data_IF_897876100657
#
_entry.id   IF_897876100657
#
_cell.length_a   1.000
_cell.length_b   1.000
_cell.length_c   1.000
_cell.angle_alpha   90.00
_cell.angle_beta   90.00
_cell.angle_gamma   90.00
#
_symmetry.space_group_name_H-M   'P 1'
#
loop_
_entity.id
_entity.type
_entity.pdbx_description
1 polymer ?
#
# COMPACT_ATOMS: atom_id res chain seq x y z
N UNK A 1 13.12 -9.58 -6.42
CA UNK A 1 12.96 -8.90 -5.32
C UNK A 1 11.50 -9.06 -5.62
N UNK A 2 10.93 -10.01 -4.08
CA UNK A 2 9.50 -9.93 -3.72
C UNK A 2 9.89 -9.00 -2.28
N UNK A 3 8.30 -8.23 -2.64
CA UNK A 3 8.00 -7.24 -1.61
C UNK A 3 6.46 -8.03 -0.82
N UNK A 4 6.58 -7.70 0.80
CA UNK A 4 5.60 -8.49 1.28
C UNK A 4 4.97 -7.13 2.31
N UNK A 5 3.78 -6.84 1.67
CA UNK A 5 3.16 -5.69 2.45
C UNK A 5 2.62 -6.13 4.20
N UNK A 6 2.82 -5.49 5.22
CA UNK A 6 2.53 -6.19 6.67
C UNK A 6 1.80 -5.25 7.46
N UNK A 7 1.12 -3.77 6.76
CA UNK A 7 0.39 -3.03 7.12
C UNK A 7 -0.95 -2.64 7.04
N UNK A 8 -1.42 -3.91 6.23
CA UNK A 8 -2.56 -3.67 5.42
C UNK A 8 -3.38 -4.88 5.82
N UNK A 9 -3.45 -5.63 7.07
CA UNK A 9 -4.40 -6.05 7.82
C UNK A 9 -5.78 -6.48 7.67
N UNK A 10 -6.57 -5.09 7.47
CA UNK A 10 -7.68 -4.39 7.26
C UNK A 10 -7.71 -3.37 6.64
N UNK A 11 -8.60 -3.33 6.17
CA UNK A 11 -8.92 -1.77 5.48
C UNK A 11 -8.95 -0.57 6.31
N UNK A 12 -8.57 0.07 6.37
CA UNK A 12 -7.95 1.46 6.87
C UNK A 12 -9.14 2.83 6.56
N UNK A 13 -9.17 3.04 7.81
CA UNK A 13 -10.60 4.30 7.55
C UNK A 13 -10.12 5.43 6.70
N UNK A 14 -10.82 5.60 5.65
CA UNK A 14 -10.52 7.03 4.78
C UNK A 14 -11.48 7.95 4.52
N UNK A 15 -11.04 8.71 5.70
CA UNK A 15 -12.41 9.24 6.06
C UNK A 15 -12.77 9.93 5.24
N UNK A 16 -12.12 10.83 3.97
CA UNK A 16 -12.43 11.80 2.89
C UNK A 16 -13.29 10.94 1.94
N UNK A 17 -12.99 9.76 1.88
CA UNK A 17 -13.81 8.88 1.04
C UNK A 17 -15.24 8.90 1.68
N UNK A 18 -15.60 8.86 2.75
CA UNK A 18 -16.80 9.36 3.61
C UNK A 18 -17.16 10.21 3.11
N UNK A 19 -16.53 11.59 3.67
CA UNK A 19 -16.57 12.96 3.18
C UNK A 19 -17.04 13.60 2.16
N UNK A 20 -16.47 12.71 0.65
CA UNK A 20 -16.99 12.48 -0.65
C UNK A 20 -17.72 12.15 -1.48
N UNK A 21 -18.48 10.97 -0.44
CA UNK A 21 -19.20 9.91 -0.83
C UNK A 21 -18.47 9.15 -1.87
N UNK A 22 -17.32 9.08 -1.74
CA UNK A 22 -16.46 8.03 -2.88
C UNK A 22 -16.80 6.35 -2.29
N UNK A 23 -17.57 5.73 -2.92
CA UNK A 23 -17.69 4.11 -3.10
C UNK A 23 -17.32 3.38 -3.44
N UNK A 24 -17.18 1.82 -3.53
CA UNK A 24 -16.55 0.90 -4.89
C UNK A 24 -17.69 -0.24 -4.42
N UNK A 25 -18.80 -0.33 -5.48
CA UNK A 25 -18.92 0.39 -6.63
C UNK A 25 -19.52 1.88 -6.44
N UNK A 26 -18.74 2.59 -7.72
CA UNK A 26 -19.49 4.18 -7.86
C UNK A 26 -20.81 4.11 -7.98
N UNK A 27 -21.28 5.07 -6.92
CA UNK A 27 -23.07 5.68 -6.43
C UNK A 27 -22.68 6.88 -7.42
N UNK A 28 -23.63 6.90 -8.20
CA UNK A 28 -23.44 8.43 -9.04
C UNK A 28 -24.63 9.21 -8.19
N UNK A 29 -23.89 10.38 -6.85
CA UNK A 29 -24.89 11.51 -6.78
C UNK A 29 -24.86 12.13 -7.86
N UNK A 30 -26.48 13.02 -7.55
CA UNK A 30 -26.34 14.32 -8.30
C UNK A 30 -25.41 15.15 -8.07
N UNK A 31 -24.46 15.26 -7.27
CA UNK A 31 -23.04 15.82 -6.66
C UNK A 31 -22.23 15.56 -7.91
N UNK A 32 -22.15 14.06 -8.00
CA UNK A 32 -21.12 13.80 -8.31
C UNK A 32 -21.17 13.51 -9.80
N UNK A 33 -22.02 14.19 -10.97
CA UNK A 33 -22.71 14.27 -11.70
C UNK A 33 -22.26 15.55 -12.28
N UNK A 34 -23.32 16.42 -10.77
CA UNK A 34 -21.83 17.94 -11.84
C UNK A 34 -20.95 18.36 -11.24
N UNK A 35 -20.00 17.52 -10.51
CA UNK A 35 -18.69 17.40 -10.44
C UNK A 35 -17.96 16.98 -12.21
N UNK A 36 -18.85 15.98 -12.60
CA UNK A 36 -18.31 15.69 -14.17
C UNK A 36 -18.32 16.69 -15.24
N UNK A 37 -19.68 17.47 -14.76
CA UNK A 37 -20.08 18.34 -15.79
C UNK A 37 -18.82 19.57 -16.01
N UNK A 38 -18.84 19.97 -14.43
CA UNK A 38 -17.77 20.72 -14.10
C UNK A 38 -16.32 20.78 -14.74
N UNK A 39 -16.01 19.04 -14.98
CA UNK A 39 -14.19 19.10 -15.26
C UNK A 39 -14.52 18.57 -16.92
N UNK A 40 -14.97 18.94 -18.07
CA UNK A 40 -15.37 18.85 -18.90
C UNK A 40 -13.85 17.91 -19.79
N UNK A 41 -12.62 18.52 -19.49
CA UNK A 41 -11.61 17.80 -20.08
C UNK A 41 -11.37 16.26 -19.57
N UNK A 42 -12.28 16.55 -17.84
CA UNK A 42 -11.53 15.04 -17.43
C UNK A 42 -12.68 14.22 -18.01
N UNK A 43 -14.06 15.10 -17.84
CA UNK A 43 -15.13 13.90 -18.55
C UNK A 43 -14.67 12.93 -20.16
N UNK A 44 -14.12 14.33 -20.99
CA UNK A 44 -13.93 13.40 -22.41
C UNK A 44 -12.98 12.87 -22.19
N UNK A 45 -11.80 12.48 -21.85
CA UNK A 45 -10.99 11.65 -21.12
C UNK A 45 -11.29 10.49 -20.84
N UNK A 46 -12.34 10.73 -19.61
CA UNK A 46 -13.02 9.41 -19.62
C UNK A 46 -14.00 8.64 -20.20
N UNK A 47 -14.69 9.19 -21.35
CA UNK A 47 -15.63 8.55 -22.47
C UNK A 47 -15.25 8.24 -23.38
N UNK A 48 -13.91 8.69 -24.05
CA UNK A 48 -13.39 8.24 -24.98
C UNK A 48 -11.85 7.69 -25.47
N UNK A 49 -10.91 7.52 -23.91
CA UNK A 49 -10.34 6.72 -23.99
C UNK A 49 -10.69 5.48 -23.69
N UNK A 50 -9.88 4.13 -23.91
CA UNK A 50 -9.41 2.96 -23.32
C UNK A 50 -10.38 2.79 -21.99
N UNK A 51 -11.16 1.95 -21.49
CA UNK A 51 -11.09 1.68 -20.02
C UNK A 51 -9.71 1.23 -19.21
N UNK A 52 -9.43 1.89 -18.74
CA UNK A 52 -8.03 1.18 -17.83
C UNK A 52 -8.93 0.42 -16.76
N UNK A 53 -7.82 -0.72 -16.98
CA UNK A 53 -7.69 -2.31 -15.74
C UNK A 53 -7.24 -2.21 -15.18
N UNK A 54 -7.02 -2.91 -13.72
CA UNK A 54 -5.99 -3.47 -13.40
C UNK A 54 -5.81 -5.08 -13.95
N UNK A 55 -4.93 -5.25 -15.34
CA UNK A 55 -4.09 -5.63 -15.69
C UNK A 55 -4.03 -7.06 -15.21
N UNK A 56 -3.32 -7.14 -14.21
CA UNK A 56 -2.33 -8.29 -12.51
C UNK A 56 -3.63 -8.74 -12.49
N UNK A 57 -5.23 -7.96 -11.97
CA UNK A 57 -5.89 -9.09 -11.33
C UNK A 57 -7.39 -9.42 -12.51
N UNK A 58 -7.12 -9.34 -13.85
CA UNK A 58 -8.32 -9.52 -14.44
C UNK A 58 -8.43 -11.33 -14.63
N UNK A 59 -7.14 -11.95 -14.53
CA UNK A 59 -7.36 -13.62 -14.43
C UNK A 59 -8.00 -14.27 -12.84
N UNK A 60 -7.96 -13.28 -11.92
CA UNK A 60 -9.28 -13.12 -10.95
C UNK A 60 -10.29 -13.18 -10.92
N UNK A 61 -11.02 -11.81 -11.76
CA UNK A 61 -12.20 -11.44 -11.44
C UNK A 61 -13.11 -12.49 -12.63
N UNK A 62 -14.31 -12.78 -11.77
CA UNK A 62 -15.12 -13.91 -12.33
C UNK A 62 -15.86 -13.27 -13.67
N UNK A 63 -15.69 -13.26 -14.52
CA UNK A 63 -16.30 -13.11 -15.65
C UNK A 63 -18.43 -12.79 -15.54
N UNK A 64 -18.78 -11.28 -16.03
CA UNK A 64 -20.17 -11.24 -15.96
C UNK A 64 -20.46 -10.54 -14.99
N UNK A 65 -19.15 -10.43 -13.87
CA UNK A 65 -19.18 -9.45 -12.72
C UNK A 65 -18.90 -7.80 -12.61
N UNK A 66 -19.33 -6.82 -12.12
CA UNK A 66 -18.93 -5.23 -12.59
C UNK A 66 -17.43 -5.48 -11.87
N UNK A 67 -16.94 -4.77 -12.83
CA UNK A 67 -15.30 -4.85 -12.83
C UNK A 67 -14.88 -4.50 -11.03
N UNK A 68 -15.56 -3.25 -10.56
CA UNK A 68 -15.35 -2.49 -9.75
C UNK A 68 -15.71 -3.09 -8.36
N UNK A 69 -16.90 -3.91 -8.11
CA UNK A 69 -17.54 -4.88 -7.33
C UNK A 69 -16.50 -5.92 -6.74
N UNK A 70 -16.26 -6.53 -7.91
CA UNK A 70 -15.46 -7.92 -7.66
C UNK A 70 -13.99 -7.37 -7.79
N UNK A 71 -13.73 -6.20 -7.75
CA UNK A 71 -11.65 -5.84 -7.15
C UNK A 71 -12.33 -5.80 -5.53
N UNK A 72 -13.28 -4.36 -5.25
CA UNK A 72 -13.28 -4.45 -4.14
C UNK A 72 -13.37 -5.95 -2.77
N UNK A 73 -14.38 -6.92 -3.49
CA UNK A 73 -14.31 -8.18 -2.63
C UNK A 73 -13.33 -9.04 -2.70
N UNK A 74 -12.62 -8.50 -3.89
CA UNK A 74 -11.38 -9.61 -4.31
C UNK A 74 -10.44 -9.06 -2.85
N UNK A 75 -10.16 -7.67 -3.10
CA UNK A 75 -8.84 -7.44 -2.37
C UNK A 75 -9.51 -7.37 -0.68
N UNK A 76 -11.07 -7.71 -0.21
CA UNK A 76 -11.21 -7.79 1.30
C UNK A 76 -11.20 -9.02 1.80
N UNK A 77 -11.41 -10.12 0.45
CA UNK A 77 -10.99 -11.49 1.19
C UNK A 77 -9.83 -12.01 0.85
N UNK A 78 -8.78 -10.97 0.05
CA UNK A 78 -7.35 -11.20 -0.03
C UNK A 78 -6.50 -11.23 1.26
N UNK A 79 -6.74 -9.71 2.06
CA UNK A 79 -6.50 -9.65 3.44
C UNK A 79 -6.51 -10.41 4.15
N UNK A 80 -5.11 -11.11 4.43
CA UNK A 80 -4.73 -12.24 5.50
C UNK A 80 -4.06 -11.59 6.72
N UNK A 81 -5.46 -11.47 8.30
CA UNK A 81 -5.61 -10.97 9.06
C UNK A 81 -4.67 -11.80 10.03
N UNK A 82 -4.42 -13.18 9.32
CA UNK A 82 -3.85 -14.09 10.30
C UNK A 82 -2.31 -14.17 9.95
N UNK A 83 -1.51 -13.27 9.18
CA UNK A 83 -0.48 -13.34 9.14
C UNK A 83 0.59 -12.79 10.26
N UNK A 84 1.65 -13.62 10.07
CA UNK A 84 2.63 -13.72 11.76
C UNK A 84 4.03 -14.06 11.08
N UNK A 85 4.67 -13.36 11.64
CA UNK A 85 6.66 -13.42 11.34
C UNK A 85 6.84 -14.52 11.07
N UNK A 86 6.14 -16.28 11.78
CA UNK A 86 6.22 -17.51 11.31
C UNK A 86 6.20 -17.62 10.02
N UNK A 87 4.73 -17.02 9.50
CA UNK A 87 4.49 -17.01 7.98
C UNK A 87 5.19 -16.76 7.12
N UNK A 88 5.69 -15.00 7.44
CA UNK A 88 6.79 -14.49 6.63
C UNK A 88 7.82 -15.17 5.94
N UNK A 89 8.34 -15.83 7.64
CA UNK A 89 9.53 -16.97 7.01
C UNK A 89 9.67 -17.86 5.90
N UNK A 90 7.88 -18.68 6.67
CA UNK A 90 7.94 -19.59 5.40
C UNK A 90 7.94 -18.98 3.85
N UNK A 91 7.47 -17.81 3.72
CA UNK A 91 7.40 -17.25 2.22
C UNK A 91 8.90 -16.76 2.25
N UNK A 92 9.85 -16.50 2.76
CA UNK A 92 10.45 -16.21 2.78
C UNK A 92 11.61 -17.46 2.16
N UNK A 93 11.57 -18.49 2.96
CA UNK A 93 12.34 -19.75 2.51
C UNK A 93 12.04 -20.32 1.16
N UNK A 94 10.47 -20.20 1.14
CA UNK A 94 10.00 -20.81 -0.31
C UNK A 94 10.19 -19.96 -1.70
N UNK A 95 10.67 -18.55 -1.28
CA UNK A 95 10.94 -17.46 -2.58
C UNK A 95 12.76 -17.62 -2.97
N UNK A 96 13.40 -17.70 -2.19
CA UNK A 96 14.61 -18.25 -2.03
C UNK A 96 15.61 -17.23 -2.91
N UNK A 97 14.88 -16.05 -2.59
CA UNK A 97 16.09 -14.96 -3.36
C UNK A 97 15.30 -13.55 -2.31
N UNK A 98 16.39 -12.36 -2.81
CA UNK A 98 15.97 -11.10 -2.36
C UNK A 98 14.44 -11.09 -1.76
N UNK A 99 14.11 -10.69 -0.82
CA UNK A 99 12.71 -10.41 -0.16
C UNK A 99 13.09 -9.41 0.34
N UNK A 100 12.31 -8.67 0.55
CA UNK A 100 11.27 -6.61 1.27
C UNK A 100 10.19 -7.43 2.27
N UNK A 101 10.32 -6.83 3.15
CA UNK A 101 9.12 -6.41 4.28
C UNK A 101 8.93 -5.16 4.17
N UNK A 102 7.44 -4.70 4.00
CA UNK A 102 6.77 -3.42 3.97
C UNK A 102 5.88 -3.21 4.98
N UNK A 103 5.81 -2.04 5.49
CA UNK A 103 5.41 -1.22 6.62
C UNK A 103 5.94 -1.44 7.98
N UNK A 104 7.14 -1.61 8.02
CA UNK A 104 7.89 -1.80 9.26
C UNK A 104 7.75 -0.67 9.88
N UNK A 105 7.73 0.15 11.28
CA UNK A 105 7.33 1.05 11.73
C UNK A 105 8.13 1.07 13.23
N UNK A 106 8.86 0.25 13.29
CA UNK A 106 9.29 0.30 14.64
C UNK A 106 10.90 -1.13 14.99
N UNK A 107 11.67 -0.62 15.38
CA UNK A 107 13.53 -1.03 15.38
C UNK A 107 12.88 -2.11 16.34
N UNK A 108 11.60 -2.64 17.00
CA UNK A 108 11.81 -4.03 17.49
C UNK A 108 11.31 -4.78 16.56
N UNK A 109 10.26 -4.46 15.37
CA UNK A 109 9.83 -5.17 14.21
C UNK A 109 11.29 -5.23 12.91
N UNK A 110 11.86 -4.22 12.72
CA UNK A 110 13.06 -4.20 12.40
C UNK A 110 14.03 -4.93 12.56
N UNK A 111 14.25 -5.44 14.06
CA UNK A 111 15.36 -6.26 14.24
C UNK A 111 14.49 -7.94 13.92
N UNK A 112 13.31 -8.37 14.08
CA UNK A 112 12.17 -9.42 13.67
C UNK A 112 12.62 -9.81 12.06
N UNK A 113 12.75 -8.49 11.75
CA UNK A 113 12.64 -8.83 9.76
C UNK A 113 14.13 -9.27 9.47
N UNK A 114 15.18 -9.16 10.11
CA UNK A 114 16.61 -9.31 9.94
C UNK A 114 16.73 -10.56 10.62
N UNK A 115 16.10 -11.19 11.66
CA UNK A 115 15.58 -12.39 12.21
C UNK A 115 14.88 -13.49 11.43
N UNK A 116 14.39 -13.36 10.43
CA UNK A 116 12.97 -14.24 9.46
C UNK A 116 13.67 -13.97 8.54
N UNK A 117 15.40 -13.41 7.84
CA UNK A 117 15.96 -13.38 6.57
C UNK A 117 15.41 -12.36 5.67
N UNK A 118 14.74 -11.14 6.21
CA UNK A 118 14.95 -10.24 5.04
C UNK A 118 16.01 -9.83 4.38
N UNK A 119 16.41 -9.40 3.40
CA UNK A 119 17.11 -8.48 2.64
C UNK A 119 16.80 -7.46 2.55
N UNK A 120 15.86 -6.85 2.96
CA UNK A 120 15.90 -5.33 2.85
C UNK A 120 14.42 -4.70 3.76
N UNK A 121 14.16 -3.79 4.46
CA UNK A 121 12.82 -3.44 4.67
C UNK A 121 12.30 -2.05 4.01
N UNK A 122 11.09 -1.79 4.06
CA UNK A 122 10.42 -0.53 3.73
C UNK A 122 9.69 0.09 4.80
N UNK A 123 10.45 1.33 6.11
CA UNK A 123 10.03 2.23 6.44
C UNK A 123 8.89 2.94 6.15
N UNK A 124 7.26 2.72 6.33
CA UNK A 124 5.83 2.87 5.55
C UNK A 124 5.21 2.67 6.82
N UNK A 125 4.14 3.97 7.02
CA UNK A 125 3.29 3.86 7.29
C UNK A 125 1.95 3.83 6.41
N UNK A 126 1.95 3.29 5.28
CA UNK A 126 1.02 3.31 3.83
C UNK A 126 0.32 4.50 3.45
N UNK A 127 1.34 5.83 3.98
CA UNK A 127 0.72 7.19 3.60
C UNK A 127 0.07 7.63 4.38
N UNK A 128 -0.04 7.11 5.88
CA UNK A 128 -0.95 7.43 6.70
C UNK A 128 -2.79 6.57 6.55
N UNK A 129 -2.59 5.77 5.51
CA UNK A 129 -4.02 5.38 4.84
C UNK A 129 -4.54 4.41 5.65
N UNK A 130 -3.93 3.58 6.46
CA UNK A 130 -3.72 2.31 7.11
C UNK A 130 -3.99 2.72 8.78
N UNK A 131 -3.23 3.09 9.29
CA UNK A 131 -3.39 3.57 10.77
C UNK A 131 -2.91 5.38 10.77
N UNK A 132 -4.10 6.17 10.77
CA UNK A 132 -3.71 7.46 10.75
C UNK A 132 -2.85 8.01 12.10
N UNK A 133 -2.97 7.67 12.76
CA UNK A 133 -2.34 7.67 14.27
C UNK A 133 -0.90 7.40 14.57
N UNK A 134 0.02 6.85 12.96
CA UNK A 134 1.17 6.48 13.25
C UNK A 134 1.89 7.52 13.42
N UNK A 135 3.50 7.42 13.54
CA UNK A 135 4.75 8.36 13.41
C UNK A 135 4.99 8.34 12.05
N UNK A 136 5.03 9.63 11.20
CA UNK A 136 5.64 9.53 9.92
C UNK A 136 6.90 8.40 9.64
N UNK A 137 7.25 7.67 8.14
CA UNK A 137 8.63 6.97 7.93
C UNK A 137 10.07 7.62 8.55
N UNK A 138 10.37 9.11 8.16
CA UNK A 138 11.04 9.94 8.41
C UNK A 138 11.18 9.95 9.57
N UNK A 139 10.26 10.44 10.44
CA UNK A 139 11.04 10.03 11.96
C UNK A 139 10.98 9.13 12.87
N UNK A 140 11.05 7.86 12.01
CA UNK A 140 11.82 6.74 12.50
C UNK A 140 13.19 6.35 12.17
N UNK A 141 13.41 6.85 10.86
CA UNK A 141 14.51 6.36 9.92
C UNK A 141 15.50 6.14 10.57
N UNK A 142 16.08 7.16 11.63
CA UNK A 142 17.28 7.06 12.06
C UNK A 142 17.47 5.83 13.32
N UNK A 143 16.52 5.81 13.61
CA UNK A 143 16.71 4.84 14.93
C UNK A 143 16.40 3.39 14.19
N UNK A 144 15.59 3.26 13.21
CA UNK A 144 15.86 2.30 12.38
C UNK A 144 16.95 1.43 11.92
N UNK A 145 17.45 2.56 10.90
CA UNK A 145 18.87 2.79 10.48
C UNK A 145 20.27 2.33 11.45
N UNK A 146 19.98 2.97 12.55
CA UNK A 146 21.05 2.60 13.64
C UNK A 146 20.77 0.87 14.11
N UNK A 147 19.46 0.49 13.88
CA UNK A 147 19.62 -0.88 14.63
C UNK A 147 19.75 -1.86 13.26
N UNK A 148 19.46 -1.68 12.24
CA UNK A 148 19.47 -3.01 11.80
C UNK A 148 20.30 -2.27 10.54
N UNK A 149 20.42 -1.14 9.84
CA UNK A 149 21.31 -0.77 8.47
C UNK A 149 22.79 -1.31 7.96
N UNK A 150 23.10 -1.99 9.16
CA UNK A 150 24.14 -2.55 8.95
C UNK A 150 24.57 -4.10 8.37
N UNK A 151 23.01 -4.72 8.55
CA UNK A 151 22.60 -5.96 8.29
C UNK A 151 21.62 -6.21 6.92
N UNK A 152 21.18 -5.46 6.93
CA UNK A 152 20.13 -5.07 5.81
C UNK A 152 19.72 -3.56 4.72
N UNK A 153 19.06 -3.28 3.78
CA UNK A 153 18.96 -2.56 3.35
C UNK A 153 17.52 -1.63 4.04
N UNK A 154 17.84 -0.60 4.51
CA UNK A 154 16.64 0.13 4.37
C UNK A 154 16.32 1.23 3.65
N UNK A 155 14.69 1.37 3.17
CA UNK A 155 14.31 1.97 2.44
C UNK A 155 13.21 3.10 3.00
N UNK A 156 13.37 4.11 2.88
CA UNK A 156 11.95 5.02 3.96
C UNK A 156 11.01 5.86 2.65
N UNK A 157 9.80 5.68 2.72
CA UNK A 157 9.04 5.79 1.82
C UNK A 157 8.08 6.31 1.83
N UNK A 158 7.22 7.28 1.19
CA UNK A 158 6.57 7.85 1.50
C UNK A 158 6.42 9.84 1.49
N UNK A 159 5.83 10.32 0.90
CA UNK A 159 6.23 12.03 0.76
C UNK A 159 7.31 12.20 -0.38
N UNK A 160 8.29 11.73 -0.06
CA UNK A 160 9.54 12.27 -1.32
C UNK A 160 9.52 12.32 -2.75
N UNK A 161 9.32 13.83 -2.54
CA UNK A 161 9.13 14.27 -4.08
C UNK A 161 10.41 14.85 -4.68
N UNK A 162 11.09 15.55 -4.22
CA UNK A 162 12.40 16.43 -4.60
C UNK A 162 13.78 15.52 -4.24
N UNK A 163 14.80 15.95 -4.71
CA UNK A 163 16.04 15.88 -4.27
C UNK A 163 16.49 16.19 -3.04
N UNK A 164 15.76 17.49 -2.61
CA UNK A 164 16.31 17.98 -1.24
C UNK A 164 15.25 17.18 -0.31
N UNK A 165 14.28 16.73 -0.22
CA UNK A 165 14.01 15.03 0.53
C UNK A 165 14.90 14.66 0.97
N UNK A 166 15.33 13.86 -0.17
CA UNK A 166 16.83 12.50 0.13
C UNK A 166 17.93 13.35 0.98
N UNK A 167 18.16 14.48 0.25
CA UNK A 167 19.34 15.05 1.15
C UNK A 167 19.61 15.39 2.60
N UNK A 168 18.04 15.41 3.31
CA UNK A 168 17.41 15.88 4.59
C UNK A 168 17.27 14.29 5.16
N UNK A 169 17.44 13.21 4.51
CA UNK A 169 17.17 11.85 4.73
C UNK A 169 18.11 10.90 5.02
N UNK A 170 19.41 11.61 4.37
CA UNK A 170 20.85 11.07 4.58
C UNK A 170 21.58 11.80 5.62
#
# INVERSE_FOLDING_TARGET
>A
TMAVTVDSSVGGNRERDLYTGFTIPLNLSIKSIISFATHPAWAFNYFTKPKWELSNLNKHVTEGTNLMTSIGDYFTKMLDNSLSWKKIEEINQKWGKPFAIKGIMSVEDAKKAVDVGATAIMISNHGGRQLDGSRSPFDQLEEIVNAVGDKIDVICEGGIRRGTHILKAL
#
